data_IF_024046714956
#
_entry.id   IF_024046714956
#
_cell.length_a   1.000
_cell.length_b   1.000
_cell.length_c   1.000
_cell.angle_alpha   90.00
_cell.angle_beta   90.00
_cell.angle_gamma   90.00
#
_symmetry.space_group_name_H-M   'P 1'
#
loop_
_entity.id
_entity.type
_entity.pdbx_description
1 polymer ?
#
# COMPACT_ATOMS: atom_id res chain seq x y z
N UNK A 1 9.46 -20.78 -6.24
CA UNK A 1 10.23 -19.65 -6.65
C UNK A 1 8.72 -18.72 -6.01
N UNK A 2 8.51 -17.28 -5.75
CA UNK A 2 7.63 -16.78 -5.43
C UNK A 2 7.41 -14.85 -6.16
N UNK A 3 6.65 -14.79 -6.73
CA UNK A 3 6.51 -13.40 -7.09
C UNK A 3 5.78 -12.45 -6.29
N UNK A 4 5.83 -11.31 -5.98
CA UNK A 4 4.52 -10.43 -5.51
C UNK A 4 4.77 -9.43 -6.22
N UNK A 5 3.78 -8.83 -6.60
CA UNK A 5 3.82 -7.54 -7.15
C UNK A 5 2.68 -7.19 -6.43
N UNK A 6 2.67 -6.10 -5.85
CA UNK A 6 2.21 -5.00 -5.10
C UNK A 6 2.17 -3.62 -5.15
N UNK A 7 1.29 -3.03 -5.07
CA UNK A 7 1.06 -1.54 -5.00
C UNK A 7 2.75 -0.54 -3.45
N UNK A 8 1.56 -1.32 -2.61
CA UNK A 8 2.00 -0.59 -1.58
C UNK A 8 3.19 -2.11 -0.82
N UNK A 9 4.13 -1.94 -0.43
CA UNK A 9 4.84 -2.74 0.92
C UNK A 9 5.07 -1.83 2.40
N UNK A 10 5.53 -2.65 3.27
CA UNK A 10 6.12 -2.31 5.08
C UNK A 10 7.23 -2.98 5.05
N UNK A 11 8.44 -1.59 5.50
CA UNK A 11 9.68 -2.65 6.00
C UNK A 11 9.32 -3.41 7.33
N UNK A 12 8.04 -3.36 8.47
CA UNK A 12 7.69 -4.43 9.20
C UNK A 12 7.11 -5.59 8.38
N UNK A 13 6.66 -5.66 6.94
CA UNK A 13 6.19 -6.88 6.28
C UNK A 13 7.18 -7.96 5.44
N UNK A 14 8.04 -6.95 5.44
CA UNK A 14 9.51 -7.55 4.85
C UNK A 14 10.35 -8.20 6.02
N UNK A 15 10.50 -7.80 7.20
CA UNK A 15 10.77 -8.32 8.33
C UNK A 15 10.46 -9.00 8.40
N UNK A 16 8.91 -9.40 8.80
CA UNK A 16 8.06 -10.49 8.99
C UNK A 16 8.34 -11.90 8.54
N UNK A 17 8.51 -11.98 7.05
CA UNK A 17 8.71 -12.96 6.28
C UNK A 17 10.24 -12.97 5.07
N UNK A 18 11.42 -12.64 6.27
CA UNK A 18 12.53 -12.60 6.36
C UNK A 18 12.93 -13.93 6.06
N UNK A 19 12.76 -14.55 7.21
CA UNK A 19 13.13 -16.22 7.13
C UNK A 19 12.78 -16.99 6.33
N UNK A 20 11.36 -16.51 5.50
CA UNK A 20 10.78 -18.11 4.58
C UNK A 20 11.19 -17.02 3.41
N UNK A 21 11.55 -16.18 3.02
CA UNK A 21 12.14 -15.52 2.19
C UNK A 21 14.06 -15.83 1.82
N UNK A 22 14.57 -15.91 2.63
CA UNK A 22 15.79 -16.81 3.03
C UNK A 22 15.53 -18.40 2.63
N UNK A 23 14.63 -19.42 3.42
CA UNK A 23 14.78 -20.22 2.93
C UNK A 23 14.35 -20.49 1.56
N UNK A 24 13.71 -19.60 1.17
CA UNK A 24 13.65 -20.06 -0.62
C UNK A 24 14.62 -19.43 -1.36
N UNK A 25 15.05 -18.63 -1.34
CA UNK A 25 15.93 -18.57 -2.04
C UNK A 25 17.26 -19.72 -1.70
N UNK A 26 17.55 -19.70 -0.25
CA UNK A 26 18.73 -20.79 0.09
C UNK A 26 18.98 -21.83 -0.58
N UNK A 27 17.39 -22.42 -0.60
CA UNK A 27 16.76 -24.20 -1.33
C UNK A 27 16.93 -23.58 -2.93
N UNK A 28 17.58 -22.73 -3.48
CA UNK A 28 17.42 -22.60 -4.97
C UNK A 28 16.88 -22.15 -5.78
N UNK A 29 15.42 -21.40 -4.81
CA UNK A 29 14.11 -20.44 -5.56
C UNK A 29 14.51 -19.75 -5.95
N UNK A 30 13.61 -18.75 -6.42
CA UNK A 30 13.76 -17.73 -6.78
C UNK A 30 12.67 -16.71 -5.96
N UNK A 31 12.64 -15.42 -5.55
CA UNK A 31 12.37 -14.52 -4.79
C UNK A 31 12.05 -13.12 -5.61
N UNK A 32 11.04 -12.48 -6.10
CA UNK A 32 10.67 -11.48 -6.62
C UNK A 32 9.88 -10.60 -5.76
N UNK A 33 9.83 -9.11 -5.26
CA UNK A 33 9.14 -8.19 -4.98
C UNK A 33 9.17 -7.00 -5.92
N UNK A 34 8.09 -6.76 -6.51
CA UNK A 34 7.91 -5.93 -7.19
C UNK A 34 6.48 -4.72 -6.48
N UNK A 35 7.28 -3.15 -6.21
CA UNK A 35 6.59 -2.51 -5.36
C UNK A 35 6.64 -1.84 -6.37
N UNK A 36 4.93 -1.08 -6.75
CA UNK A 36 4.46 -0.59 -7.95
C UNK A 36 4.75 1.13 -7.88
N UNK A 37 4.30 1.19 -6.41
CA UNK A 37 3.97 2.63 -6.13
C UNK A 37 5.10 3.79 -5.48
N UNK A 38 6.37 2.50 -5.37
CA UNK A 38 7.12 2.86 -4.23
C UNK A 38 8.01 4.39 -4.95
N UNK A 39 8.37 4.36 -6.52
CA UNK A 39 8.74 5.75 -6.71
C UNK A 39 8.40 7.08 -7.19
N UNK A 40 6.71 6.57 -6.81
CA UNK A 40 5.89 7.40 -7.48
C UNK A 40 5.31 8.44 -6.33
N UNK A 41 5.26 7.50 -5.34
CA UNK A 41 4.74 8.35 -3.79
C UNK A 41 6.03 8.27 -3.25
N UNK A 42 7.31 8.14 -2.97
CA UNK A 42 8.02 7.67 -2.61
C UNK A 42 7.81 6.77 -0.86
N UNK A 43 9.05 6.17 -0.66
CA UNK A 43 8.71 5.24 0.72
C UNK A 43 9.38 6.01 1.65
N UNK A 44 9.15 5.28 3.08
CA UNK A 44 10.02 6.11 4.33
C UNK A 44 11.13 5.50 4.38
N UNK A 45 12.17 5.98 4.93
CA UNK A 45 13.65 5.60 5.34
C UNK A 45 13.46 4.51 5.54
N UNK A 46 12.98 3.85 6.82
CA UNK A 46 12.94 2.76 7.17
C UNK A 46 12.63 1.34 6.04
N UNK A 47 11.32 1.64 5.22
CA UNK A 47 11.26 0.79 4.36
C UNK A 47 12.16 0.75 3.07
N UNK A 48 12.74 1.66 2.76
CA UNK A 48 13.61 1.80 1.85
C UNK A 48 14.64 1.19 1.88
N UNK A 49 15.04 1.22 3.56
CA UNK A 49 16.45 0.26 3.87
C UNK A 49 16.41 -1.17 3.68
N UNK A 50 14.89 -1.50 4.70
CA UNK A 50 14.37 -2.81 4.65
C UNK A 50 14.62 -3.70 3.12
N UNK A 51 13.99 -3.34 2.29
CA UNK A 51 14.13 -3.31 0.69
C UNK A 51 15.45 -3.20 -0.17
N UNK A 52 16.18 -2.44 0.52
CA UNK A 52 17.66 -2.47 0.39
C UNK A 52 18.11 -3.85 0.84
N UNK A 53 18.26 -3.92 2.15
CA UNK A 53 18.86 -5.09 2.92
C UNK A 53 18.38 -6.16 2.13
N UNK A 54 16.57 -6.23 1.91
CA UNK A 54 16.24 -7.65 1.35
C UNK A 54 16.81 -7.88 0.01
N UNK A 55 17.13 -6.99 -1.07
CA UNK A 55 17.73 -7.03 -2.18
C UNK A 55 19.27 -7.91 -2.12
N UNK A 56 19.71 -7.21 -1.37
CA UNK A 56 20.98 -7.21 -1.17
C UNK A 56 21.18 -8.59 -0.75
N UNK A 57 20.28 -9.20 0.54
CA UNK A 57 20.22 -10.47 0.64
C UNK A 57 20.04 -11.68 -0.50
N UNK A 58 19.11 -11.24 -1.17
CA UNK A 58 18.31 -12.27 -2.06
C UNK A 58 19.62 -12.27 -3.07
N UNK A 59 19.98 -11.48 -3.59
CA UNK A 59 21.57 -11.53 -4.80
C UNK A 59 22.40 -12.10 -4.75
N UNK A 60 22.61 -11.93 -2.93
CA UNK A 60 24.25 -12.50 -2.65
C UNK A 60 23.94 -13.65 -2.74
N UNK A 61 22.79 -14.72 -2.39
CA UNK A 61 22.30 -15.95 -2.39
C UNK A 61 22.12 -16.46 -3.82
N UNK A 62 21.57 -15.10 -4.85
CA UNK A 62 21.81 -15.90 -6.01
C UNK A 62 21.57 -14.78 -6.50
N UNK A 63 22.59 -14.34 -7.45
CA UNK A 63 22.72 -13.18 -8.44
C UNK A 63 21.48 -12.78 -9.46
N UNK A 64 20.80 -14.41 -9.85
CA UNK A 64 20.01 -14.32 -11.05
C UNK A 64 18.64 -14.25 -10.40
N UNK A 65 18.70 -13.89 -9.42
CA UNK A 65 16.73 -13.82 -8.66
C UNK A 65 16.71 -12.50 -8.92
N UNK A 66 15.07 -12.42 -9.09
CA UNK A 66 14.94 -11.06 -9.46
C UNK A 66 14.67 -9.67 -8.26
N UNK A 67 14.96 -10.24 -6.83
CA UNK A 67 14.62 -9.27 -5.90
C UNK A 67 13.85 -8.72 -5.35
N UNK A 68 14.39 -7.37 -4.90
CA UNK A 68 13.38 -5.96 -4.92
C UNK A 68 13.56 -4.96 -6.21
N UNK A 69 12.29 -5.00 -6.61
CA UNK A 69 11.99 -4.40 -8.04
C UNK A 69 11.09 -2.75 -7.79
N UNK A 70 11.32 -1.76 -8.52
CA UNK A 70 10.21 -0.79 -8.41
C UNK A 70 9.45 -0.56 -9.87
N UNK A 71 8.48 -0.22 -10.02
CA UNK A 71 8.10 0.54 -11.48
C UNK A 71 8.50 1.94 -11.28
N UNK A 72 9.02 2.26 -12.61
CA UNK A 72 9.50 3.66 -12.78
C UNK A 72 9.11 4.09 -13.69
N UNK A 73 8.73 3.62 -15.04
CA UNK A 73 7.86 3.83 -16.44
C UNK A 73 6.52 3.98 -15.81
N UNK A 74 6.15 5.24 -16.36
CA UNK A 74 4.25 5.56 -15.97
C UNK A 74 3.57 4.41 -16.70
N UNK A 75 1.93 4.26 -16.47
CA UNK A 75 1.82 4.55 -15.25
C UNK A 75 2.12 4.04 -14.22
N UNK A 76 1.87 4.20 -12.94
CA UNK A 76 1.85 3.57 -11.30
C UNK A 76 1.77 2.25 -11.33
N UNK A 77 2.08 1.17 -10.92
CA UNK A 77 1.58 0.29 -10.93
C UNK A 77 0.67 -0.07 -9.64
N UNK A 78 -0.71 0.07 -9.39
CA UNK A 78 -1.43 -0.30 -7.95
C UNK A 78 -2.13 -1.65 -7.92
N UNK A 79 -1.64 -2.44 -8.61
CA UNK A 79 -2.42 -4.15 -8.67
C UNK A 79 -1.62 -4.39 -7.46
N UNK A 80 -2.26 -5.54 -6.76
CA UNK A 80 -1.99 -6.92 -5.85
C UNK A 80 -1.74 -8.47 -6.60
N UNK A 81 -0.61 -9.12 -7.32
CA UNK A 81 -0.79 -10.26 -7.77
C UNK A 81 0.34 -10.93 -6.90
N UNK A 82 -0.33 -12.02 -6.85
CA UNK A 82 1.06 -12.92 -6.10
C UNK A 82 1.15 -14.15 -6.60
N UNK A 83 2.16 -14.65 -7.24
CA UNK A 83 2.72 -16.12 -7.83
C UNK A 83 3.54 -17.05 -7.08
N UNK A 84 2.75 -18.04 -6.77
CA UNK A 84 3.93 -18.97 -6.10
C UNK A 84 4.00 -20.24 -6.66
N UNK A 85 5.27 -20.44 -7.30
CA UNK A 85 5.65 -21.42 -8.19
C UNK A 85 6.21 -22.50 -7.52
N UNK A 86 5.44 -23.69 -7.17
CA UNK A 86 6.10 -24.97 -7.28
C UNK A 86 6.43 -26.16 -7.97
N UNK A 87 7.85 -26.80 -7.63
CA UNK A 87 7.99 -27.91 -9.21
C UNK A 87 7.20 -28.45 -9.79
N UNK A 88 5.79 -29.17 -9.45
CA UNK A 88 4.49 -29.14 -9.91
C UNK A 88 3.30 -28.66 -9.69
N UNK A 89 3.41 -27.31 -9.81
CA UNK A 89 2.47 -26.61 -9.12
C UNK A 89 2.36 -25.16 -9.09
N UNK A 90 1.78 -24.18 -9.98
CA UNK A 90 1.65 -22.57 -10.34
C UNK A 90 0.53 -22.10 -9.50
N UNK A 91 0.27 -21.57 -9.03
CA UNK A 91 -0.55 -20.84 -8.51
C UNK A 91 -0.75 -19.13 -8.44
N UNK A 92 -1.37 -18.70 -9.21
CA UNK A 92 -1.65 -17.13 -8.52
C UNK A 92 -3.08 -16.95 -7.87
N UNK A 93 -2.56 -15.77 -7.37
CA UNK A 93 -3.89 -15.01 -6.49
C UNK A 93 -4.01 -13.36 -6.82
N UNK A 94 -5.23 -12.97 -7.04
CA UNK A 94 -5.12 -11.31 -7.54
C UNK A 94 -6.23 -10.50 -6.57
N UNK A 95 -5.97 -9.59 -6.11
CA UNK A 95 -6.94 -8.79 -5.57
C UNK A 95 -6.36 -7.44 -4.70
N UNK A 96 -7.26 -7.29 -3.84
CA UNK A 96 -7.10 -5.75 -3.05
C UNK A 96 -6.28 -5.89 -1.84
N UNK A 97 -5.85 -6.74 -1.65
CA UNK A 97 -4.23 -7.25 -0.40
C UNK A 97 -3.18 -7.05 -0.58
N UNK A 98 -2.40 -5.88 -0.19
CA UNK A 98 -1.10 -5.36 -0.48
C UNK A 98 -0.20 -6.16 0.30
N UNK A 99 1.04 -6.49 -0.32
CA UNK A 99 2.32 -6.85 0.62
C UNK A 99 2.47 -6.34 1.83
N UNK A 100 1.75 -5.77 2.80
CA UNK A 100 1.90 -5.33 3.87
C UNK A 100 0.79 -5.42 4.81
N UNK A 101 1.01 -5.23 6.20
CA UNK A 101 0.47 -6.49 7.30
C UNK A 101 -1.27 -6.08 7.60
N UNK A 102 -1.55 -4.97 7.14
CA UNK A 102 -2.85 -4.72 6.88
C UNK A 102 -3.58 -5.24 6.33
N UNK A 103 -3.03 -5.36 4.93
CA UNK A 103 -3.50 -5.91 3.55
C UNK A 103 -3.50 -7.31 3.44
N UNK A 104 -2.75 -8.10 4.55
CA UNK A 104 -2.41 -9.58 4.62
C UNK A 104 -3.18 -10.04 6.01
N UNK A 105 -3.58 -9.40 6.95
CA UNK A 105 -4.59 -10.13 8.16
C UNK A 105 -5.67 -8.86 8.74
N UNK A 106 -5.72 -7.47 8.58
CA UNK A 106 -6.30 -6.66 9.39
C UNK A 106 -7.10 -5.72 8.93
N UNK A 107 -6.75 -5.80 7.69
CA UNK A 107 -7.79 -5.51 6.43
C UNK A 107 -8.96 -6.19 6.28
N UNK A 108 -10.66 -5.84 5.79
CA UNK A 108 -11.32 -6.49 4.98
C UNK A 108 -10.92 -6.54 3.59
N UNK A 109 -10.05 -7.49 3.05
CA UNK A 109 -9.81 -7.32 2.17
C UNK A 109 -10.58 -8.83 0.96
N UNK A 110 -10.52 -8.44 -0.28
CA UNK A 110 -10.90 -9.54 -1.41
C UNK A 110 -9.67 -10.01 -2.20
N UNK A 111 -9.77 -11.71 -2.12
CA UNK A 111 -8.64 -11.99 -2.74
C UNK A 111 -8.92 -13.28 -3.37
N UNK A 112 -9.05 -13.59 -4.78
CA UNK A 112 -9.21 -15.14 -5.38
C UNK A 112 -8.01 -15.44 -5.94
N UNK A 113 -7.83 -16.27 -5.81
CA UNK A 113 -6.99 -17.47 -6.62
C UNK A 113 -7.35 -17.42 -7.98
N UNK A 114 -6.74 -17.36 -9.09
CA UNK A 114 -6.71 -17.60 -10.11
C UNK A 114 -6.57 -18.88 -10.75
N UNK A 115 -8.07 -19.98 -11.13
CA UNK A 115 -7.57 -21.27 -11.83
C UNK A 115 -8.00 -21.41 -12.78
N UNK A 116 -8.37 -20.85 -14.07
CA UNK A 116 -8.68 -21.03 -15.07
C UNK A 116 -7.13 -20.49 -16.28
N UNK A 117 -6.99 -21.59 -16.93
CA UNK A 117 -5.64 -21.39 -17.49
C UNK A 117 -5.39 -20.11 -18.49
N UNK A 118 -6.49 -19.40 -19.07
CA UNK A 118 -6.71 -18.36 -20.04
C UNK A 118 -5.95 -17.34 -18.89
N UNK A 119 -6.68 -16.84 -18.31
CA UNK A 119 -6.13 -15.56 -17.30
C UNK A 119 -5.04 -15.90 -16.52
N UNK A 120 -4.32 -17.44 -16.07
CA UNK A 120 -3.37 -17.29 -15.91
C UNK A 120 -2.01 -17.25 -16.88
N UNK A 121 -2.46 -17.67 -17.78
CA UNK A 121 -1.68 -17.07 -19.23
C UNK A 121 -1.36 -15.72 -18.82
N UNK A 122 -2.74 -15.05 -19.61
CA UNK A 122 -2.41 -13.92 -19.52
C UNK A 122 -1.88 -12.84 -18.16
N UNK A 123 -2.03 -13.56 -17.29
CA UNK A 123 -1.50 -12.87 -15.81
C UNK A 123 0.02 -13.18 -16.02
N UNK A 124 0.90 -14.13 -16.33
CA UNK A 124 1.49 -14.63 -16.39
C UNK A 124 2.29 -13.85 -17.60
N UNK A 125 1.73 -13.55 -18.75
CA UNK A 125 2.81 -12.79 -19.61
C UNK A 125 2.54 -11.04 -19.02
N UNK A 126 1.35 -11.04 -18.53
CA UNK A 126 1.32 -9.44 -18.03
C UNK A 126 2.53 -9.42 -16.88
N UNK A 127 2.85 -10.40 -15.34
CA UNK A 127 3.75 -10.47 -14.63
C UNK A 127 5.03 -10.02 -15.29
N UNK A 128 5.17 -10.75 -16.42
CA UNK A 128 6.64 -11.03 -17.17
C UNK A 128 7.11 -9.76 -17.53
N UNK A 129 5.95 -8.85 -18.53
CA UNK A 129 6.07 -7.57 -18.89
C UNK A 129 6.09 -6.64 -17.95
N UNK A 130 5.70 -6.76 -16.66
CA UNK A 130 5.92 -5.50 -15.63
C UNK A 130 7.28 -5.65 -15.11
N UNK A 131 8.18 -7.00 -14.75
CA UNK A 131 9.39 -7.16 -14.21
C UNK A 131 10.17 -6.91 -15.71
N UNK A 132 10.09 -6.69 -16.39
CA UNK A 132 11.21 -6.11 -17.96
C UNK A 132 11.73 -4.89 -17.66
N UNK A 133 13.10 -4.57 -17.84
CA UNK A 133 13.89 -3.56 -17.34
C UNK A 133 12.71 -1.80 -17.83
N UNK A 134 12.30 -2.06 -18.98
CA UNK A 134 11.40 -1.16 -19.71
C UNK A 134 10.15 -0.54 -18.66
N UNK A 135 10.09 -1.04 -17.75
CA UNK A 135 8.25 -1.04 -16.85
C UNK A 135 9.20 -0.70 -15.36
N UNK A 136 10.00 -1.91 -14.63
CA UNK A 136 10.17 -1.75 -13.15
C UNK A 136 12.04 -1.51 -13.57
N UNK A 137 12.80 -1.54 -12.44
CA UNK A 137 13.84 -1.41 -12.42
C UNK A 137 14.57 -2.24 -11.03
N UNK A 138 15.68 -2.88 -11.02
CA UNK A 138 16.36 -3.45 -9.87
C UNK A 138 16.27 -2.60 -8.43
N UNK A 139 16.04 -2.63 -7.35
CA UNK A 139 16.66 -1.78 -6.36
C UNK A 139 17.98 -1.42 -6.73
N UNK A 140 18.96 -2.26 -6.66
CA UNK A 140 20.39 -2.37 -7.11
C UNK A 140 20.49 -1.35 -8.49
N UNK A 141 19.72 -1.15 -9.08
CA UNK A 141 19.66 -0.07 -10.28
C UNK A 141 19.37 0.97 -9.62
N UNK A 142 18.84 1.50 -8.65
CA UNK A 142 17.92 2.65 -8.42
C UNK A 142 19.52 3.56 -7.84
N UNK A 143 19.48 4.34 -8.47
CA UNK A 143 20.67 5.55 -8.10
C UNK A 143 19.89 7.02 -7.07
N UNK A 144 18.76 7.03 -7.46
CA UNK A 144 17.85 8.13 -6.37
C UNK A 144 16.44 7.34 -6.14
N UNK A 145 16.44 7.63 -5.45
CA UNK A 145 14.58 6.85 -4.44
C UNK A 145 14.36 8.64 -3.58
N UNK A 146 12.85 8.76 -4.12
CA UNK A 146 12.02 9.45 -3.29
C UNK A 146 11.41 9.28 -1.58
N UNK A 147 12.31 9.60 -0.44
CA UNK A 147 12.25 9.11 0.26
C UNK A 147 11.35 10.20 1.29
N UNK A 148 9.89 10.20 1.43
CA UNK A 148 9.13 10.46 2.28
C UNK A 148 10.23 10.60 4.20
N UNK A 149 10.00 11.68 4.60
CA UNK A 149 9.99 11.64 6.10
C UNK A 149 8.87 11.50 6.73
N UNK A 150 8.98 10.10 7.72
CA UNK A 150 7.59 10.52 8.67
C UNK A 150 7.50 11.57 9.29
N UNK A 151 6.62 12.12 8.82
CA UNK A 151 5.57 13.26 9.82
C UNK A 151 4.83 12.03 10.40
N UNK A 152 5.84 12.25 11.94
CA UNK A 152 4.94 11.91 12.95
C UNK A 152 3.97 12.72 12.97
N UNK A 153 2.74 12.37 12.11
CA UNK A 153 1.31 12.96 12.44
C UNK A 153 1.45 12.66 13.78
N UNK A 154 1.53 13.82 14.86
CA UNK A 154 1.03 14.21 15.81
C UNK A 154 -0.87 13.59 16.48
N UNK A 155 -1.31 12.54 15.73
CA UNK A 155 -2.65 12.17 15.93
C UNK A 155 -2.33 12.31 17.58
N UNK A 156 -2.77 13.36 17.99
CA UNK A 156 -3.40 13.13 19.41
C UNK A 156 -4.30 11.66 19.41
N UNK A 157 -3.60 11.45 19.78
CA UNK A 157 -4.49 9.56 20.37
C UNK A 157 -5.60 10.52 20.81
N UNK A 158 -6.65 10.91 19.94
CA UNK A 158 -7.95 10.78 20.40
C UNK A 158 -8.58 9.20 20.97
N UNK A 159 -8.57 9.28 22.20
CA UNK A 159 -8.92 7.64 22.60
C UNK A 159 -10.31 7.80 22.53
N UNK A 160 -11.18 7.52 21.72
CA UNK A 160 -12.88 7.04 21.77
C UNK A 160 -12.81 5.85 22.14
N UNK A 161 -13.24 6.43 23.50
CA UNK A 161 -13.69 5.35 24.29
C UNK A 161 -15.03 4.29 23.70
N UNK A 162 -14.36 3.19 23.40
CA UNK A 162 -15.57 2.30 23.12
C UNK A 162 -16.45 2.02 24.55
N UNK A 163 -17.58 3.13 24.39
CA UNK A 163 -18.60 2.53 25.07
C UNK A 163 -19.40 1.37 24.73
N UNK A 164 -19.48 0.68 25.41
CA UNK A 164 -19.48 -1.08 25.28
C UNK A 164 -21.64 -1.20 25.68
N UNK A 165 -22.31 -0.18 26.05
CA UNK A 165 -23.06 0.11 26.02
C UNK A 165 -24.22 0.90 24.99
N UNK A 166 -24.94 1.23 24.55
CA UNK A 166 -25.71 2.06 23.61
C UNK A 166 -26.21 2.90 24.65
N UNK A 167 -26.61 4.10 24.63
CA UNK A 167 -26.57 5.02 25.86
C UNK A 167 -28.26 4.55 25.55
N UNK A 168 -29.17 4.26 26.42
CA UNK A 168 -30.90 4.20 26.40
C UNK A 168 -30.93 5.60 26.89
N UNK A 169 -31.55 6.45 25.60
CA UNK A 169 -32.23 7.71 25.83
C UNK A 169 -33.62 7.85 26.61
N UNK A 170 -33.43 7.79 27.35
CA UNK A 170 -34.92 8.19 28.32
C UNK A 170 -35.53 9.25 27.29
N UNK A 171 -36.95 9.06 26.42
CA UNK A 171 -37.52 10.00 26.16
C UNK A 171 -38.59 10.78 27.48
N UNK A 172 -38.52 10.21 28.11
CA UNK A 172 -39.58 11.00 29.41
C UNK A 172 -39.11 12.52 29.95
N UNK A 173 -37.53 12.83 29.48
CA UNK A 173 -36.16 13.68 30.08
C UNK A 173 -36.73 14.81 28.93
N UNK A 174 -37.33 15.92 29.75
CA UNK A 174 -37.63 17.30 28.67
C UNK A 174 -36.20 17.14 27.81
N UNK A 175 -36.86 17.21 26.61
CA UNK A 175 -35.13 17.72 25.36
C UNK A 175 -35.85 18.84 24.63
N UNK A 176 -34.36 19.10 23.91
CA UNK A 176 -34.73 20.03 22.46
C UNK A 176 -33.95 19.68 21.71
N UNK A 177 -35.13 20.01 20.31
CA UNK A 177 -34.87 19.29 18.95
C UNK A 177 -33.87 20.60 18.14
N UNK A 178 -32.80 19.90 18.32
CA UNK A 178 -32.16 21.03 17.20
C UNK A 178 -31.98 20.46 15.96
N UNK A 179 -32.37 20.72 14.66
CA UNK A 179 -32.41 20.25 13.43
C UNK A 179 -30.78 20.78 13.12
N UNK A 180 -30.39 20.04 12.46
CA UNK A 180 -29.05 19.91 11.29
C UNK A 180 -29.76 20.30 10.19
N UNK A 181 -30.78 20.13 10.12
CA UNK A 181 -30.36 20.30 8.22
C UNK A 181 -30.31 21.57 7.06
N UNK A 182 -29.88 22.52 8.02
CA UNK A 182 -28.96 23.71 7.30
C UNK A 182 -27.24 23.15 7.08
N UNK A 183 -27.00 22.46 7.92
CA UNK A 183 -25.90 21.98 7.73
C UNK A 183 -25.16 21.41 6.69
N UNK A 184 -26.03 20.77 6.15
CA UNK A 184 -25.87 19.73 5.12
C UNK A 184 -26.47 20.44 3.67
N UNK A 185 -27.15 21.44 3.79
CA UNK A 185 -27.18 21.86 2.32
C UNK A 185 -26.16 23.14 1.68
N UNK A 186 -24.66 23.33 2.28
CA UNK A 186 -24.17 24.04 2.57
C UNK A 186 -22.44 23.64 1.19
N UNK A 187 -22.88 23.81 0.02
CA UNK A 187 -22.11 23.35 -0.47
C UNK A 187 -20.38 23.22 -0.59
N UNK A 188 -19.83 24.20 -0.19
CA UNK A 188 -18.23 24.52 0.40
C UNK A 188 -18.38 25.34 1.38
N UNK A 189 -18.58 24.78 2.85
CA UNK A 189 -18.38 25.37 3.97
C UNK A 189 -19.21 24.22 5.29
N UNK A 190 -18.58 24.08 6.11
CA UNK A 190 -19.55 23.35 7.39
C UNK A 190 -18.96 21.97 6.71
N UNK A 191 -19.70 20.66 6.69
CA UNK A 191 -19.59 19.34 6.34
C UNK A 191 -18.84 19.02 5.03
N UNK A 192 -18.92 20.25 4.28
CA UNK A 192 -18.15 20.56 2.85
C UNK A 192 -17.40 21.50 2.73
N UNK A 193 -16.72 21.79 3.74
CA UNK A 193 -15.24 22.41 4.00
C UNK A 193 -14.08 22.51 2.94
N UNK A 194 -14.07 20.89 2.49
CA UNK A 194 -12.90 20.86 1.95
C UNK A 194 -13.23 21.12 0.36
N UNK A 195 -14.83 22.19 -0.71
CA UNK A 195 -14.79 22.08 -1.55
C UNK A 195 -14.82 23.92 -1.10
N UNK A 196 -14.42 24.71 0.10
CA UNK A 196 -14.37 25.99 0.03
C UNK A 196 -13.20 26.27 0.08
N UNK A 197 -12.37 27.77 0.29
CA UNK A 197 -11.65 28.17 -0.18
C UNK A 197 -10.15 27.31 0.99
N UNK A 198 -8.86 27.11 -0.03
CA UNK A 198 -7.62 26.63 0.45
C UNK A 198 -7.25 27.92 1.17
N UNK A 199 -5.66 27.20 2.22
CA UNK A 199 -4.98 27.86 2.59
C UNK A 199 -4.05 28.63 1.82
N UNK A 200 -3.73 29.93 1.20
CA UNK A 200 -2.74 30.47 0.31
C UNK A 200 -2.24 30.96 1.46
N UNK A 201 -1.12 30.74 1.18
CA UNK A 201 0.17 31.30 1.42
C UNK A 201 0.95 32.52 0.90
N UNK A 202 0.65 33.88 1.02
CA UNK A 202 1.42 34.82 0.80
C UNK A 202 2.07 34.91 -0.17
N UNK A 203 3.56 34.34 0.92
CA UNK A 203 4.84 34.62 0.08
C UNK A 203 5.54 33.77 -0.40
N UNK A 204 4.35 32.53 -0.84
CA UNK A 204 5.06 31.31 -1.66
C UNK A 204 4.07 31.17 -2.90
N UNK A 205 3.07 31.80 -3.05
CA UNK A 205 1.68 31.52 -4.33
C UNK A 205 1.37 30.72 -3.59
N UNK A 206 1.77 29.31 -2.79
CA UNK A 206 0.72 28.07 -3.43
C UNK A 206 -0.26 27.63 -2.17
N UNK A 207 -1.65 27.56 -2.84
CA UNK A 207 -2.86 27.54 -2.12
C UNK A 207 -3.08 25.78 -2.29
N UNK A 208 -3.15 25.63 -0.46
CA UNK A 208 -3.68 24.47 -0.32
C UNK A 208 -4.94 23.93 0.40
N UNK A 209 -5.49 23.17 -0.57
CA UNK A 209 -7.21 22.75 -0.32
C UNK A 209 -7.10 22.40 1.59
N UNK A 210 -8.48 22.44 2.09
CA UNK A 210 -9.05 22.13 3.20
C UNK A 210 -8.99 20.46 3.17
N UNK A 211 -8.76 20.16 4.57
CA UNK A 211 -8.21 18.68 4.43
C UNK A 211 -10.10 17.80 4.17
N UNK A 212 -9.95 16.91 3.62
CA UNK A 212 -11.27 16.36 3.19
C UNK A 212 -12.18 15.86 4.75
N UNK A 213 -11.47 15.67 5.85
CA UNK A 213 -11.95 15.26 6.91
C UNK A 213 -11.73 16.49 8.08
N UNK A 214 -12.04 17.44 6.97
CA UNK A 214 -12.06 18.90 8.07
C UNK A 214 -13.72 19.41 7.91
N UNK A 215 -14.23 19.73 8.58
CA UNK A 215 -16.07 19.77 8.54
C UNK A 215 -16.20 21.21 9.30
#
# INVERSE_FOLDING_TARGET
SITIASGYTSGITVKQYQEDIARIVNNGGDFTLLVGMGIFEGLNRYTYNKLGELNGFILSANAKCGGVRFVWNPPPFHGKIYRIKYPNKLLYFAGSSNFYQRGLFDNLEFTCQISDAATINQTETYLNWLLTDNISVNFAKCESFPIIESVKASRKKINFQKIETQPIINSKVPYVDISLARVDKQQRSNLNAFFGKGRWNRKTGIVIPRDWFEV
#
